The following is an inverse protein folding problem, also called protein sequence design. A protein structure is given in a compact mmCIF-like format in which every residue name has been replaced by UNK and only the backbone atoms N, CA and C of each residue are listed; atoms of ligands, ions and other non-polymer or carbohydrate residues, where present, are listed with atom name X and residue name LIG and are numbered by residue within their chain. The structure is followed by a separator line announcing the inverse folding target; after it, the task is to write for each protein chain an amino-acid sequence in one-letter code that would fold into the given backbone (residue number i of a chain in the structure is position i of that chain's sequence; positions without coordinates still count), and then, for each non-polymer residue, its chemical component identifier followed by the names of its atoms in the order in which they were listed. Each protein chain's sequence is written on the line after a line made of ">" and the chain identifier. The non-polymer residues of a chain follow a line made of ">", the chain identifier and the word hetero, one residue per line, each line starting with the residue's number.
data_IF_200629449964
#
_entry.id   IF_200629449964
#
_cell.length_a   1.000
_cell.length_b   1.000
_cell.length_c   1.000
_cell.angle_alpha   90.00
_cell.angle_beta   90.00
_cell.angle_gamma   90.00
#
_symmetry.space_group_name_H-M   'P 1'
#
loop_
_entity.id
_entity.type
_entity.pdbx_description
1 polymer ?
#
# COMPACT_ATOMS: atom_id res chain seq x y z
N UNK A 1 -12.30 -9.89 5.94
CA UNK A 1 -11.91 -8.67 4.88
C UNK A 1 -11.40 -7.30 5.66
N UNK A 2 -12.19 -6.94 6.56
CA UNK A 2 -12.13 -5.43 6.75
C UNK A 2 -11.21 -4.57 7.61
N UNK A 3 -9.81 -5.58 8.13
CA UNK A 3 -8.26 -5.20 8.39
C UNK A 3 -7.77 -4.07 7.17
N UNK A 4 -7.69 -5.43 5.43
CA UNK A 4 -7.07 -4.67 5.15
C UNK A 4 -7.83 -3.67 4.17
N UNK A 5 -9.08 -3.33 4.03
CA UNK A 5 -9.00 -2.66 3.78
C UNK A 5 -9.28 -0.96 4.59
N UNK A 6 -9.30 -1.41 5.43
CA UNK A 6 -8.67 -0.23 6.17
C UNK A 6 -7.02 0.57 6.36
N UNK A 7 -6.44 -0.58 6.35
CA UNK A 7 -4.92 -0.76 6.41
C UNK A 7 -5.14 0.44 4.83
N UNK A 8 -5.17 -0.36 3.67
CA UNK A 8 -5.54 0.12 2.36
C UNK A 8 -6.21 1.90 2.07
N UNK A 9 -7.45 1.98 3.32
CA UNK A 9 -7.79 3.33 3.10
C UNK A 9 -6.50 4.63 3.97
N UNK A 10 -5.71 3.75 4.27
CA UNK A 10 -4.45 4.91 4.72
C UNK A 10 -3.71 5.34 3.73
N UNK A 11 -3.91 4.88 3.03
CA UNK A 11 -3.15 5.08 1.42
C UNK A 11 -3.66 6.15 0.87
N UNK A 12 -2.88 7.25 0.24
CA UNK A 12 -3.68 7.90 -1.25
C UNK A 12 -4.32 6.98 -2.40
N UNK A 13 -4.66 7.69 -2.90
CA UNK A 13 -5.32 6.71 -4.17
C UNK A 13 -4.73 6.25 -5.04
N UNK A 14 -3.31 7.03 -5.66
CA UNK A 14 -2.37 6.76 -6.44
C UNK A 14 -1.05 5.69 -5.59
N UNK A 15 -1.14 6.11 -4.74
CA UNK A 15 -0.14 4.58 -3.80
C UNK A 15 -0.93 3.48 -3.64
N UNK A 16 -2.25 3.61 -3.20
CA UNK A 16 -3.44 2.63 -3.16
C UNK A 16 -3.43 1.64 -4.96
N UNK A 17 -3.39 2.36 -5.70
CA UNK A 17 -3.72 1.56 -7.12
C UNK A 17 -2.40 1.12 -7.09
N UNK A 18 -1.02 1.15 -6.76
CA UNK A 18 0.23 0.82 -7.56
C UNK A 18 0.22 -0.39 -6.59
N UNK A 19 0.21 -0.41 -5.07
CA UNK A 19 0.25 -0.85 -4.64
C UNK A 19 -0.88 -2.30 -4.59
N UNK A 20 -1.91 -2.19 -4.80
CA UNK A 20 -2.99 -3.17 -5.08
C UNK A 20 -2.11 -4.14 -6.62
N UNK A 21 -2.07 -3.20 -7.46
CA UNK A 21 -1.56 -3.58 -8.67
C UNK A 21 -0.60 -4.96 -8.46
N UNK A 22 0.56 -3.82 -7.62
CA UNK A 22 1.78 -4.86 -7.34
C UNK A 22 1.65 -6.15 -7.00
N UNK A 23 0.81 -6.03 -5.65
CA UNK A 23 0.89 -6.94 -4.10
C UNK A 23 0.11 -7.98 -4.27
N UNK A 24 -1.47 -7.32 -5.00
CA UNK A 24 -2.51 -8.07 -5.24
C UNK A 24 -2.52 -8.97 -6.65
N UNK A 25 -2.37 -8.21 -6.87
CA UNK A 25 -2.92 -8.49 -8.52
C UNK A 25 -1.71 -9.13 -9.08
N UNK A 26 0.02 -9.04 -8.75
CA UNK A 26 1.00 -9.48 -9.23
C UNK A 26 1.30 -8.71 -10.17
N UNK A 27 1.34 -7.66 -10.56
CA UNK A 27 1.98 -7.33 -11.85
C UNK A 27 2.88 -6.92 -11.36
N UNK A 28 4.10 -6.72 -13.06
CA UNK A 28 5.56 -6.20 -13.04
C UNK A 28 5.14 -4.65 -12.95
N UNK A 29 6.23 -3.64 -12.17
CA UNK A 29 6.56 -2.52 -12.55
C UNK A 29 5.99 -1.53 -13.93
N UNK A 30 6.62 -2.47 -15.23
CA UNK A 30 6.13 -1.66 -16.83
C UNK A 30 4.90 -1.90 -16.53
N UNK A 31 3.94 -3.42 -16.19
CA UNK A 31 2.62 -3.02 -16.33
C UNK A 31 1.99 -2.11 -16.36
N UNK A 32 2.39 -1.80 -14.64
CA UNK A 32 1.73 -0.91 -13.66
C UNK A 32 1.63 0.67 -14.54
N UNK A 33 3.05 0.64 -14.93
CA UNK A 33 3.34 1.94 -15.55
C UNK A 33 2.45 2.25 -16.80
N UNK A 34 2.33 1.01 -17.60
CA UNK A 34 1.17 1.19 -19.41
C UNK A 34 -0.24 1.79 -18.70
N UNK A 35 -0.87 0.43 -17.46
CA UNK A 35 -2.06 0.79 -17.12
C UNK A 35 -2.56 1.69 -16.25
N UNK A 36 -1.58 2.77 -15.66
CA UNK A 36 -1.98 4.22 -14.94
C UNK A 36 -1.36 5.48 -16.06
N UNK A 37 -0.45 4.92 -17.37
CA UNK A 37 -0.16 5.84 -17.89
C UNK A 37 0.66 7.23 -17.17
N UNK A 38 1.38 6.66 -16.21
CA UNK A 38 2.54 6.90 -15.56
C UNK A 38 3.56 6.71 -15.54
N UNK A 39 5.10 7.20 -15.66
CA UNK A 39 6.47 6.93 -15.88
C UNK A 39 6.60 5.37 -14.75
N UNK A 40 7.88 4.65 -15.14
CA UNK A 40 8.30 3.31 -14.16
C UNK A 40 8.66 4.02 -13.14
N UNK A 41 9.82 5.16 -12.97
CA UNK A 41 10.00 5.95 -11.68
C UNK A 41 9.14 6.58 -11.11
N UNK A 42 7.72 6.78 -11.24
CA UNK A 42 7.00 7.03 -10.53
C UNK A 42 6.32 6.40 -9.76
N UNK A 43 6.34 4.85 -10.45
CA UNK A 43 5.50 3.59 -10.17
C UNK A 43 6.37 3.33 -8.78
N UNK A 44 8.05 3.15 -9.42
CA UNK A 44 8.95 2.45 -8.12
C UNK A 44 8.77 3.55 -7.20
N UNK A 45 8.67 4.97 -7.24
CA UNK A 45 9.07 5.90 -5.81
C UNK A 45 7.38 5.62 -5.01
N UNK A 46 6.48 5.08 -5.63
CA UNK A 46 4.91 5.25 -5.27
C UNK A 46 5.02 4.45 -4.52
N UNK A 47 5.41 2.58 -5.14
CA UNK A 47 5.30 1.49 -4.42
C UNK A 47 6.11 1.52 -3.12
N UNK A 48 7.25 1.91 -2.89
CA UNK A 48 8.03 2.10 -1.83
C UNK A 48 7.22 3.04 -0.88
N UNK A 49 6.25 4.17 -1.43
CA UNK A 49 5.82 4.72 -0.19
C UNK A 49 4.73 4.28 0.57
N UNK A 50 4.11 3.66 -0.64
CA UNK A 50 2.79 2.72 -0.39
C UNK A 50 2.87 1.57 1.14
N UNK A 51 4.47 0.88 0.93
CA UNK A 51 5.00 -0.26 1.43
C UNK A 51 5.15 0.23 2.66
N UNK A 52 6.01 1.46 3.38
CA UNK A 52 6.54 2.30 3.90
C UNK A 52 5.39 2.97 4.62
N UNK A 53 4.29 3.42 4.39
CA UNK A 53 2.98 3.90 5.05
C UNK A 53 2.42 2.79 5.27
N UNK A 54 2.12 1.72 4.69
CA UNK A 54 1.33 0.80 5.55
C UNK A 54 1.95 -0.43 6.46
N UNK A 55 3.23 -0.38 6.38
CA UNK A 55 4.40 -0.59 7.47
C UNK A 55 3.90 -0.12 8.84
N UNK A 56 3.80 1.51 8.76
CA UNK A 56 3.58 2.29 9.85
C UNK A 56 1.95 2.02 10.34
N UNK A 57 1.59 1.85 9.56
CA UNK A 57 -0.29 1.62 9.71
C UNK A 57 -0.07 0.49 10.53
N UNK A 58 0.19 -0.90 10.27
CA UNK A 58 0.13 -2.09 11.08
C UNK A 58 1.10 -2.20 11.96
N UNK A 59 2.49 -1.15 12.19
CA UNK A 59 2.58 -0.88 13.78
C UNK A 59 2.18 -0.07 14.66
N UNK A 60 0.96 0.85 14.39
CA UNK A 60 -0.44 1.51 14.99
C UNK A 60 -1.05 0.12 15.22
N UNK A 61 -1.77 -0.30 14.55
CA UNK A 61 -2.25 -1.62 14.91
C UNK A 61 -2.06 -2.32 15.68
N UNK A 62 -0.72 -2.75 15.72
CA UNK A 62 -0.35 -3.84 16.89
C UNK A 62 -0.05 -3.39 17.89
N UNK A 63 0.26 -2.09 18.18
CA UNK A 63 0.38 -1.06 19.43
C UNK A 63 -0.87 -1.09 20.17
N UNK A 64 -1.99 -0.52 19.29
CA UNK A 64 -3.36 -0.60 19.98
C UNK A 64 -3.76 -2.30 20.59
N UNK A 65 -3.02 -3.21 19.69
CA UNK A 65 -3.81 -4.46 20.55
C UNK A 65 -2.70 -4.81 21.54
N UNK A 66 -1.55 -4.41 21.82
CA UNK A 66 -1.20 -4.53 22.87
C UNK A 66 -1.43 -3.73 24.14
N UNK A 67 -1.63 -2.59 23.89
CA UNK A 67 -2.23 -1.85 25.07
C UNK A 67 -3.78 -1.73 25.35
N UNK A 68 -4.63 -2.41 24.92
CA UNK A 68 -5.97 -2.81 25.17
C UNK A 68 -5.85 -4.27 26.22
N UNK A 69 -5.38 -4.72 26.43
CA UNK A 69 -4.50 -5.68 27.12
C UNK A 69 -4.36 -5.11 28.42
N UNK A 70 -4.81 -4.12 29.35
CA UNK A 70 -5.00 -4.18 30.89
C UNK A 70 -6.03 -4.38 31.75
#
# INVERSE_FOLDING_TARGET
>A
MKILHALLDELDDEKRAVFVLAELEEKSVPEISEALGVNVNTVYSRLRAARQELERAVQRLNAREKGGVR
#
